data_IF_508079401748
#
_entry.id   IF_508079401748
#
_cell.length_a   1.000
_cell.length_b   1.000
_cell.length_c   1.000
_cell.angle_alpha   90.00
_cell.angle_beta   90.00
_cell.angle_gamma   90.00
#
_symmetry.space_group_name_H-M   'P 1'
#
loop_
_entity.id
_entity.type
_entity.pdbx_description
1 polymer ?
#
# COMPACT_ATOMS: atom_id res chain seq x y z
N UNK A 1 4.88 2.56 16.79
CA UNK A 1 4.07 4.01 16.94
C UNK A 1 3.74 4.33 18.01
N UNK A 2 4.00 4.87 19.14
CA UNK A 2 2.56 5.02 19.84
C UNK A 2 2.60 6.69 19.89
N UNK A 3 1.12 7.40 19.78
CA UNK A 3 1.08 8.34 20.00
C UNK A 3 0.41 9.16 21.09
N UNK A 4 0.59 9.92 21.79
CA UNK A 4 0.29 10.59 23.13
C UNK A 4 -0.58 11.71 22.84
N UNK A 5 -1.50 12.38 23.02
CA UNK A 5 -2.05 13.59 22.76
C UNK A 5 -2.33 14.13 24.35
N UNK A 6 -2.04 15.00 25.06
CA UNK A 6 -1.89 15.99 26.42
C UNK A 6 -2.68 17.00 25.62
N UNK A 7 -3.40 17.32 26.13
CA UNK A 7 -3.98 18.89 26.81
C UNK A 7 -2.83 19.80 27.39
N UNK A 8 -2.43 20.69 27.51
CA UNK A 8 -1.75 21.43 28.62
C UNK A 8 -2.35 22.87 28.53
N UNK A 9 -2.37 23.13 30.00
CA UNK A 9 -2.58 24.42 30.22
C UNK A 9 -1.21 25.23 30.48
N UNK A 10 -1.01 25.97 29.68
CA UNK A 10 0.08 27.38 30.25
C UNK A 10 -0.46 28.61 31.02
N UNK A 11 0.02 28.89 32.14
CA UNK A 11 -0.22 29.99 33.09
C UNK A 11 0.12 30.66 32.35
N UNK A 12 1.19 31.30 32.50
CA UNK A 12 2.06 32.50 31.44
C UNK A 12 1.17 32.68 30.82
N UNK A 13 1.17 32.22 29.62
CA UNK A 13 -0.06 32.58 28.33
C UNK A 13 -1.33 32.69 27.96
N UNK A 14 -1.94 32.01 29.59
CA UNK A 14 -3.10 31.61 29.47
C UNK A 14 -3.69 31.02 28.15
N UNK A 15 -3.20 30.10 27.54
CA UNK A 15 -3.17 29.41 26.38
C UNK A 15 -3.46 28.27 26.67
N UNK A 16 -4.46 27.24 26.00
CA UNK A 16 -4.56 25.60 26.05
C UNK A 16 -3.42 25.22 24.67
N UNK A 17 -2.65 23.98 25.27
CA UNK A 17 -1.74 23.71 24.08
C UNK A 17 -2.36 21.90 23.94
N UNK A 18 -2.55 21.58 22.80
CA UNK A 18 -2.24 20.05 22.78
C UNK A 18 -0.75 20.13 21.99
N UNK A 19 -0.59 18.77 23.01
CA UNK A 19 0.83 18.16 22.88
C UNK A 19 0.78 16.83 22.24
N UNK A 20 1.06 16.68 21.17
CA UNK A 20 1.57 15.33 20.28
C UNK A 20 2.81 14.90 20.25
N UNK A 21 3.17 13.42 21.78
CA UNK A 21 4.32 13.16 21.72
C UNK A 21 4.32 11.50 20.47
N UNK A 22 5.00 11.71 19.59
CA UNK A 22 5.11 10.46 18.77
C UNK A 22 6.56 9.65 19.53
N UNK A 23 6.17 9.10 19.70
CA UNK A 23 7.57 7.36 19.90
C UNK A 23 7.81 6.89 18.26
N UNK A 24 9.05 7.08 17.40
CA UNK A 24 9.66 6.53 16.50
C UNK A 24 10.28 5.67 16.62
N UNK A 25 10.50 4.60 15.89
CA UNK A 25 11.22 3.91 15.74
C UNK A 25 12.25 3.83 14.80
N UNK A 26 13.27 4.77 14.16
CA UNK A 26 14.11 4.52 13.23
C UNK A 26 14.72 3.39 12.93
N UNK A 27 14.77 2.73 11.81
CA UNK A 27 15.99 1.85 11.26
C UNK A 27 16.50 2.17 10.07
N UNK A 28 18.08 2.46 10.54
CA UNK A 28 18.21 2.72 8.82
C UNK A 28 18.67 1.50 7.79
N UNK A 29 18.29 1.82 6.74
CA UNK A 29 18.12 1.25 5.72
C UNK A 29 19.09 1.29 4.68
N UNK A 30 19.03 0.16 4.11
CA UNK A 30 20.46 0.07 2.73
C UNK A 30 20.06 0.65 1.88
N UNK A 31 20.70 1.06 1.00
CA UNK A 31 20.44 2.16 -0.19
C UNK A 31 19.86 1.15 -1.30
N UNK A 32 18.85 1.90 -1.64
CA UNK A 32 17.88 1.07 -2.80
C UNK A 32 18.75 1.29 -3.91
N UNK A 33 18.65 -0.61 -4.76
CA UNK A 33 19.07 -0.18 -6.29
C UNK A 33 17.88 0.84 -7.22
N UNK A 34 18.69 1.52 -7.13
CA UNK A 34 18.56 2.83 -8.48
C UNK A 34 17.30 2.43 -9.97
N UNK A 35 18.01 1.03 -9.78
CA UNK A 35 17.44 0.64 -11.25
C UNK A 35 16.37 -0.73 -11.13
N UNK A 36 15.85 -0.69 -10.01
CA UNK A 36 15.13 -1.69 -9.91
C UNK A 36 13.81 -0.98 -8.93
N UNK A 37 12.73 -0.21 -9.70
CA UNK A 37 11.30 0.33 -9.91
C UNK A 37 10.16 0.02 -10.08
N UNK A 38 9.29 0.18 -10.12
CA UNK A 38 7.83 0.12 -9.73
C UNK A 38 7.07 1.02 -10.30
N UNK A 39 6.72 1.33 -11.52
CA UNK A 39 6.13 2.05 -12.48
C UNK A 39 4.64 1.82 -12.52
N UNK A 40 3.53 2.86 -12.16
CA UNK A 40 1.92 2.17 -11.96
C UNK A 40 1.40 3.32 -12.79
N UNK A 41 0.52 3.09 -13.52
CA UNK A 41 -0.35 4.14 -13.96
C UNK A 41 -1.35 4.18 -14.34
N UNK A 42 -2.24 5.30 -14.17
CA UNK A 42 -3.91 5.13 -14.80
C UNK A 42 -4.51 4.68 -13.27
N UNK A 43 -3.92 5.21 -12.19
CA UNK A 43 -4.54 5.11 -10.65
C UNK A 43 -5.06 6.81 -10.42
N UNK A 44 -6.66 6.77 -10.61
CA UNK A 44 -7.03 7.48 -10.35
C UNK A 44 -7.19 8.41 -8.88
N UNK A 45 -7.06 9.59 -8.24
CA UNK A 45 -7.29 9.84 -7.31
C UNK A 45 -8.87 9.75 -6.49
N UNK A 46 -9.44 10.00 -7.30
CA UNK A 46 -11.22 9.83 -7.19
C UNK A 46 -12.05 8.49 -7.81
N UNK A 47 -12.87 7.84 -7.12
CA UNK A 47 -13.30 6.75 -7.82
C UNK A 47 -14.88 7.13 -7.06
N UNK A 48 -15.73 6.92 -7.90
CA UNK A 48 -17.51 6.51 -7.61
C UNK A 48 -17.93 4.98 -7.13
N UNK A 49 -18.56 5.13 -6.33
CA UNK A 49 -19.22 3.45 -5.46
C UNK A 49 -19.52 2.83 -6.67
N UNK A 50 -18.98 1.61 -6.71
CA UNK A 50 -19.08 0.73 -7.92
C UNK A 50 -18.03 0.72 -9.20
N UNK A 51 -17.07 1.70 -9.28
CA UNK A 51 -16.63 1.72 -10.48
C UNK A 51 -15.35 0.24 -10.10
N UNK A 52 -15.10 0.23 -11.35
CA UNK A 52 -13.51 -1.03 -11.35
C UNK A 52 -12.40 -0.39 -11.50
N UNK A 53 -11.74 -0.36 -10.57
CA UNK A 53 -9.96 -0.37 -9.87
C UNK A 53 -9.38 -0.79 -11.33
N UNK A 54 -8.45 -0.57 -12.65
CA UNK A 54 -7.86 -0.51 -13.27
C UNK A 54 -6.75 0.24 -13.18
N UNK A 55 -5.43 -0.47 -13.43
CA UNK A 55 -4.35 0.26 -13.74
C UNK A 55 -3.12 -0.22 -14.74
N UNK A 56 -1.84 0.01 -14.93
CA UNK A 56 -0.68 -0.44 -15.85
C UNK A 56 0.32 -0.48 -15.02
N UNK A 57 1.36 -1.77 -14.46
CA UNK A 57 2.19 -1.90 -13.97
C UNK A 57 3.33 -2.14 -14.74
N UNK A 58 4.38 -1.66 -15.11
CA UNK A 58 5.64 -1.85 -15.04
C UNK A 58 6.74 -2.64 -14.25
N UNK A 59 7.45 -3.43 -13.82
CA UNK A 59 8.37 -3.55 -13.13
C UNK A 59 9.87 -3.56 -14.26
N UNK A 60 10.78 -2.41 -13.67
CA UNK A 60 11.95 -2.49 -13.96
C UNK A 60 13.27 -3.00 -13.31
N UNK A 61 14.64 -3.33 -14.61
CA UNK A 61 15.54 -3.64 -14.13
C UNK A 61 15.97 -5.36 -13.86
N UNK A 62 14.99 -5.72 -13.13
CA UNK A 62 14.81 -7.46 -12.56
C UNK A 62 13.39 -7.75 -12.30
N UNK A 63 13.44 -8.90 -12.95
CA UNK A 63 12.34 -9.87 -13.24
C UNK A 63 11.23 -9.72 -11.75
N UNK A 64 10.06 -9.88 -11.30
CA UNK A 64 9.53 -9.66 -10.31
C UNK A 64 8.26 -10.73 -10.08
N UNK A 65 8.00 -10.68 -8.70
CA UNK A 65 6.86 -10.93 -7.94
C UNK A 65 6.47 -10.07 -7.30
N UNK A 66 4.78 -10.26 -7.79
CA UNK A 66 3.98 -8.55 -7.36
C UNK A 66 3.31 -9.28 -6.13
N UNK A 67 3.22 -8.41 -4.94
CA UNK A 67 1.84 -8.37 -4.30
C UNK A 67 1.58 -7.03 -4.33
N UNK A 68 -0.22 -7.16 -4.31
CA UNK A 68 -0.79 -6.05 -3.73
C UNK A 68 -1.83 -5.77 -2.62
N UNK A 69 -1.59 -4.98 -2.22
CA UNK A 69 -2.61 -4.92 -0.73
C UNK A 69 -3.36 -3.63 -0.91
N UNK A 70 -4.53 -3.69 -0.17
CA UNK A 70 -5.65 -2.82 -0.19
C UNK A 70 -5.91 -2.58 1.43
N UNK A 71 -6.07 -1.38 1.38
CA UNK A 71 -6.61 -1.07 3.14
C UNK A 71 -7.62 0.30 3.30
N UNK A 72 -8.76 -0.14 3.56
CA UNK A 72 -10.01 0.54 4.06
C UNK A 72 -10.21 0.85 5.42
N UNK A 73 -11.15 1.25 6.27
CA UNK A 73 -11.30 1.69 7.67
C UNK A 73 -11.90 0.67 7.93
N UNK A 74 -11.69 -0.47 7.73
CA UNK A 74 -12.16 -2.48 7.84
C UNK A 74 -10.71 -3.15 8.54
N UNK A 75 -9.70 -2.32 7.30
CA UNK A 75 -8.90 -3.44 7.62
C UNK A 75 -7.90 -3.62 6.26
N UNK A 76 -7.76 -4.43 5.64
CA UNK A 76 -6.33 -5.03 4.58
C UNK A 76 -6.71 -5.82 4.11
N UNK A 77 -6.71 -5.96 3.10
CA UNK A 77 -7.07 -7.36 1.99
C UNK A 77 -5.54 -7.49 0.88
N UNK A 78 -5.55 -8.27 1.44
CA UNK A 78 -4.46 -9.13 -0.16
C UNK A 78 -5.00 -8.91 -1.30
N UNK A 79 -4.94 -8.31 -2.57
CA UNK A 79 -5.85 -8.69 -3.67
C UNK A 79 -5.07 -9.12 -4.83
N UNK A 80 -3.39 -9.31 -4.95
CA UNK A 80 -3.12 -10.35 -6.21
C UNK A 80 -1.65 -10.90 -5.23
N UNK A 81 -1.44 -11.96 -4.97
CA UNK A 81 -2.23 -13.11 -5.63
C UNK A 81 -3.11 -13.36 -5.21
N UNK A 82 -4.19 -13.85 -5.52
CA UNK A 82 -5.60 -14.55 -5.16
C UNK A 82 -5.67 -15.48 -6.10
N UNK A 83 -6.98 -16.51 -5.40
CA UNK A 83 -7.42 -18.10 -6.34
C UNK A 83 -7.64 -18.12 -7.99
N UNK A 84 -8.01 -16.91 -8.41
CA UNK A 84 -7.87 -16.42 -9.67
C UNK A 84 -6.82 -15.94 -10.28
N UNK A 85 -5.72 -15.22 -9.51
CA UNK A 85 -4.72 -14.98 -10.21
C UNK A 85 -3.44 -15.35 -9.50
N UNK A 86 -2.94 -16.67 -10.01
CA UNK A 86 -2.38 -17.02 -9.49
C UNK A 86 -0.77 -16.08 -9.54
N UNK A 87 0.30 -16.33 -8.74
CA UNK A 87 1.44 -15.42 -8.52
C UNK A 87 2.01 -15.84 -9.52
N UNK A 88 2.69 -14.81 -10.44
CA UNK A 88 3.38 -15.25 -11.88
C UNK A 88 4.22 -14.12 -11.93
N UNK A 89 5.56 -14.94 -12.36
CA UNK A 89 7.16 -14.06 -12.28
C UNK A 89 6.94 -12.76 -13.38
N UNK A 90 6.75 -11.50 -12.90
CA UNK A 90 6.61 -10.59 -13.93
C UNK A 90 7.81 -9.94 -14.90
N UNK A 91 7.82 -10.24 -16.06
CA UNK A 91 9.11 -10.22 -16.67
C UNK A 91 9.48 -8.27 -16.67
N UNK A 92 10.73 -7.81 -16.46
CA UNK A 92 11.05 -6.82 -16.18
C UNK A 92 10.94 -5.84 -17.86
N UNK A 93 10.61 -4.86 -17.74
CA UNK A 93 10.09 -3.75 -18.90
C UNK A 93 8.57 -4.32 -19.46
N UNK A 94 8.63 -4.99 -19.54
CA UNK A 94 6.84 -5.66 -19.83
C UNK A 94 5.81 -5.05 -18.92
N UNK A 95 5.04 -3.84 -19.98
CA UNK A 95 3.80 -3.42 -19.29
C UNK A 95 2.50 -5.06 -18.84
N UNK A 96 2.17 -4.54 -18.12
CA UNK A 96 1.14 -5.62 -17.31
C UNK A 96 -0.45 -4.60 -17.19
N UNK A 97 -1.22 -5.20 -17.02
CA UNK A 97 -2.88 -4.71 -16.92
C UNK A 97 -3.72 -5.34 -15.26
N UNK A 98 -3.67 -4.36 -14.92
CA UNK A 98 -4.13 -5.01 -12.88
C UNK A 98 -5.99 -4.77 -13.16
N UNK A 99 -6.55 -5.74 -12.92
CA UNK A 99 -6.73 -7.37 -12.45
C UNK A 99 -6.06 -7.66 -13.69
N UNK A 100 -4.84 -8.78 -13.48
CA UNK A 100 -4.65 -9.78 -14.51
C UNK A 100 -5.49 -10.46 -15.07
N UNK A 101 -6.45 -10.91 -14.84
CA UNK A 101 -7.40 -12.00 -15.10
C UNK A 101 -9.02 -11.23 -15.88
N UNK A 102 -9.36 -10.73 -16.72
CA UNK A 102 -10.67 -10.50 -17.06
C UNK A 102 -11.83 -10.87 -16.12
N UNK A 103 -11.51 -12.26 -15.26
CA UNK A 103 -12.68 -13.19 -14.26
C UNK A 103 -12.23 -12.17 -12.83
N UNK A 104 -11.75 -11.08 -12.98
CA UNK A 104 -11.86 -10.62 -11.40
C UNK A 104 -12.03 -9.05 -11.70
N UNK A 105 -13.09 -8.09 -10.69
CA UNK A 105 -13.05 -7.00 -10.92
C UNK A 105 -12.47 -6.72 -9.33
N UNK A 106 -11.79 -5.59 -8.54
CA UNK A 106 -11.78 -4.92 -7.78
C UNK A 106 -12.82 -3.81 -7.76
N UNK A 107 -13.55 -4.04 -7.31
CA UNK A 107 -15.03 -2.96 -6.67
C UNK A 107 -14.31 -2.05 -5.91
N UNK A 108 -14.57 -0.24 -6.23
CA UNK A 108 -14.73 0.50 -5.41
C UNK A 108 -16.20 0.42 -4.91
N UNK A 109 -16.01 -0.33 -3.62
CA UNK A 109 -17.34 -0.13 -2.79
C UNK A 109 -16.79 0.50 -1.30
N UNK A 110 -17.78 1.45 -0.63
CA UNK A 110 -17.69 2.17 0.39
C UNK A 110 -18.37 1.75 1.32
N UNK A 111 -18.04 1.55 3.14
CA UNK A 111 -19.00 0.64 3.93
C UNK A 111 -20.35 1.78 3.84
N UNK A 112 -21.20 0.83 4.21
CA UNK A 112 -22.54 1.23 4.72
C UNK A 112 -22.51 2.65 5.44
N UNK A 113 -23.30 3.18 5.05
CA UNK A 113 -23.68 4.81 5.98
C UNK A 113 -22.28 5.68 6.00
N UNK A 114 -21.47 5.54 5.04
CA UNK A 114 -20.47 6.61 4.82
C UNK A 114 -20.61 7.36 3.54
N UNK A 115 -20.64 8.69 3.75
CA UNK A 115 -20.43 9.72 2.46
C UNK A 115 -18.84 9.29 1.15
N UNK A 116 -17.81 9.05 1.98
CA UNK A 116 -16.27 8.82 1.60
C UNK A 116 -16.04 7.80 2.11
N UNK A 117 -14.89 6.88 1.25
CA UNK A 117 -14.02 6.16 1.77
C UNK A 117 -12.75 6.34 1.34
N UNK A 118 -11.93 6.18 2.47
CA UNK A 118 -10.27 6.37 1.82
C UNK A 118 -9.70 4.98 1.88
N UNK A 119 -8.64 4.84 0.63
CA UNK A 119 -8.11 3.36 0.16
C UNK A 119 -6.93 3.51 -0.02
N UNK A 120 -6.40 3.36 1.29
CA UNK A 120 -4.36 3.11 1.18
C UNK A 120 -4.35 1.87 0.43
N UNK A 121 -3.41 1.91 -1.00
CA UNK A 121 -3.00 1.21 -1.67
C UNK A 121 -1.63 0.18 -1.63
N UNK A 122 -1.13 -0.52 -1.51
CA UNK A 122 0.07 -0.41 -1.37
C UNK A 122 0.63 -1.79 -2.29
N UNK A 123 1.72 -1.51 -3.52
CA UNK A 123 2.19 -2.98 -4.42
C UNK A 123 3.26 -2.99 -4.26
N UNK A 124 3.78 -4.18 -4.10
CA UNK A 124 5.35 -4.25 -3.77
C UNK A 124 5.66 -5.32 -4.37
N UNK A 125 6.84 -5.25 -5.33
CA UNK A 125 7.27 -6.06 -6.30
C UNK A 125 8.87 -6.41 -5.64
N UNK A 126 9.13 -8.30 -5.77
CA UNK A 126 10.11 -8.62 -4.87
C UNK A 126 10.77 -9.16 -6.17
N UNK A 127 12.14 -9.37 -6.35
CA UNK A 127 13.07 -9.87 -6.63
C UNK A 127 12.89 -11.80 -6.45
N UNK A 128 12.27 -12.36 -5.92
CA UNK A 128 12.55 -13.63 -5.30
C UNK A 128 10.52 -13.19 -4.60
N UNK A 129 10.37 -14.74 -4.85
CA UNK A 129 8.82 -14.72 -4.10
C UNK A 129 8.73 -15.11 -2.73
N UNK A 130 8.41 -13.91 -2.10
CA UNK A 130 8.42 -14.02 -0.79
C UNK A 130 7.03 -14.01 -0.12
N UNK A 131 6.72 -15.15 0.64
CA UNK A 131 5.45 -15.00 1.11
C UNK A 131 5.16 -13.98 2.20
N UNK A 132 3.47 -13.45 1.79
CA UNK A 132 3.15 -12.98 3.02
C UNK A 132 1.98 -14.18 4.07
N UNK A 133 2.53 -14.07 5.40
CA UNK A 133 1.65 -15.14 6.03
C UNK A 133 1.16 -14.30 7.13
N UNK A 134 1.18 -13.49 7.30
CA UNK A 134 0.75 -12.82 8.13
C UNK A 134 -0.77 -11.81 8.07
N UNK A 135 -1.59 -11.53 9.43
CA UNK A 135 -2.90 -10.97 9.08
C UNK A 135 -2.90 -9.49 7.98
N UNK A 136 -3.56 -9.42 7.06
CA UNK A 136 -3.12 -8.25 6.49
C UNK A 136 -3.59 -6.75 7.48
N UNK A 137 -2.90 -6.53 7.51
CA UNK A 137 -2.89 -4.75 8.32
C UNK A 137 -1.60 -4.09 8.05
N UNK A 138 -1.93 -2.73 8.01
CA UNK A 138 -1.06 -1.60 7.20
C UNK A 138 0.02 -2.02 8.12
N UNK A 139 -0.01 -2.20 9.29
CA UNK A 139 1.41 -2.39 10.45
C UNK A 139 2.41 -3.56 9.53
N UNK A 140 1.46 -4.64 9.56
CA UNK A 140 2.12 -6.24 9.20
C UNK A 140 3.06 -6.02 8.00
N UNK A 141 2.07 -5.29 6.62
CA UNK A 141 2.49 -5.69 5.75
C UNK A 141 3.69 -4.55 5.65
N UNK A 142 3.60 -3.28 6.21
CA UNK A 142 4.94 -2.49 6.32
C UNK A 142 6.07 -3.36 7.32
N UNK A 143 5.78 -3.84 8.06
CA UNK A 143 6.98 -4.84 8.84
C UNK A 143 7.67 -5.90 7.85
N UNK A 144 6.42 -6.57 7.36
CA UNK A 144 7.07 -7.44 6.16
C UNK A 144 7.58 -6.62 5.06
N UNK A 145 7.46 -6.03 4.33
CA UNK A 145 8.05 -5.28 3.46
C UNK A 145 9.33 -4.68 4.27
N UNK A 146 9.52 -3.74 4.95
CA UNK A 146 11.09 -3.84 5.76
C UNK A 146 12.01 -4.78 6.25
N UNK A 147 11.41 -6.26 6.44
CA UNK A 147 11.75 -7.20 6.88
C UNK A 147 12.92 -7.40 5.49
N UNK A 148 12.49 -6.85 4.27
CA UNK A 148 13.26 -7.40 2.67
C UNK A 148 14.23 -6.45 2.37
N UNK A 149 15.20 -6.93 2.38
CA UNK A 149 16.42 -5.97 1.66
C UNK A 149 16.42 -4.46 0.99
N UNK A 150 16.52 -3.17 1.26
CA UNK A 150 16.11 -2.33 -0.03
C UNK A 150 16.07 -3.00 -1.39
N UNK A 151 17.69 -3.47 -1.60
CA UNK A 151 17.85 -4.33 -3.06
C UNK A 151 17.32 -4.91 -3.47
N UNK A 152 16.23 -5.85 -3.29
CA UNK A 152 15.38 -6.84 -3.30
C UNK A 152 14.09 -6.47 -3.43
N UNK A 153 13.71 -5.55 -3.13
CA UNK A 153 12.30 -4.62 -3.16
C UNK A 153 12.40 -3.51 -4.26
N UNK A 154 11.26 -3.09 -4.80
CA UNK A 154 10.26 -1.98 -4.59
C UNK A 154 8.56 -1.91 -4.45
N UNK A 155 8.53 -1.01 -4.46
CA UNK A 155 7.38 -0.45 -3.82
C UNK A 155 6.49 0.87 -4.44
N UNK A 156 5.17 0.43 -4.68
CA UNK A 156 4.41 1.60 -4.78
C UNK A 156 3.34 2.30 -4.05
N UNK A 157 2.88 3.02 -3.34
CA UNK A 157 1.97 3.26 -2.65
C UNK A 157 0.83 4.56 -3.33
N UNK A 158 -0.25 4.76 -2.86
CA UNK A 158 -1.22 6.01 -2.85
C UNK A 158 -2.94 5.35 -2.54
N UNK A 159 -3.17 6.79 -2.67
CA UNK A 159 -4.14 6.88 -1.89
C UNK A 159 -5.19 7.54 -2.52
N UNK A 160 -6.91 6.21 -2.65
CA UNK A 160 -7.73 6.71 -3.44
C UNK A 160 -9.23 7.37 -2.58
N UNK A 161 -9.79 7.82 -3.23
CA UNK A 161 -11.28 8.64 -2.55
C UNK A 161 -12.14 7.64 -3.29
N UNK A 162 -13.51 7.15 -2.32
CA UNK A 162 -14.56 6.51 -2.99
C UNK A 162 -15.32 7.28 -2.83
N UNK A 163 -16.26 8.37 -3.66
CA UNK A 163 -17.61 8.78 -3.30
C UNK A 163 -19.02 8.11 -3.92
#
# INVERSE_FOLDING_TARGET
TNKKVEEVWDTDTRSLYKVVTIDAEVQKEDKPDSSYALEVKGVETLYREGDVFHCKLTVHGTDSYLKFFWFDSNGGALLYPNSYEPNTLLKAGKEYSIPFSNAVDYRMEKQHNKESEKINMMMVATKEDIPFTKEVTYQNVLEWVYSIPAVQRCAFYDMVLIK
#
